data_IF_155493484827
#
_entry.id   IF_155493484827
#
_cell.length_a   1.000
_cell.length_b   1.000
_cell.length_c   1.000
_cell.angle_alpha   90.00
_cell.angle_beta   90.00
_cell.angle_gamma   90.00
#
_symmetry.space_group_name_H-M   'P 1'
#
loop_
_entity.id
_entity.type
_entity.pdbx_description
1 polymer ?
#
# COMPACT_ATOMS: atom_id res chain seq x y z
N UNK A 1 -9.91 -6.85 -20.90
CA UNK A 1 -11.43 -7.85 -19.96
C UNK A 1 -12.90 -6.71 -20.06
N UNK A 2 -12.07 -5.29 -18.66
CA UNK A 2 -12.92 -4.44 -18.49
C UNK A 2 -12.69 -3.52 -19.80
N UNK A 3 -12.53 -3.35 -20.39
CA UNK A 3 -12.23 -2.05 -21.69
C UNK A 3 -13.15 -2.63 -22.45
N UNK A 4 -12.94 -4.58 -22.78
CA UNK A 4 -14.08 -4.97 -24.11
C UNK A 4 -15.60 -4.61 -23.17
N UNK A 5 -16.13 -5.28 -22.19
CA UNK A 5 -17.02 -5.01 -21.74
C UNK A 5 -17.38 -3.78 -21.61
N UNK A 6 -16.60 -2.46 -21.22
CA UNK A 6 -17.39 -1.05 -21.64
C UNK A 6 -17.91 -0.87 -22.61
N UNK A 7 -16.75 -0.89 -23.97
CA UNK A 7 -17.35 -0.96 -25.34
C UNK A 7 -18.50 -1.78 -25.92
N UNK A 8 -18.79 -2.63 -25.20
CA UNK A 8 -20.08 -3.76 -25.50
C UNK A 8 -21.22 -2.64 -25.27
N UNK A 9 -21.48 -2.31 -23.99
CA UNK A 9 -22.00 -1.91 -22.85
C UNK A 9 -22.60 -0.52 -23.63
N UNK A 10 -21.51 0.14 -23.98
CA UNK A 10 -21.81 1.75 -24.46
C UNK A 10 -22.46 1.55 -25.95
N UNK A 11 -22.04 0.36 -26.59
CA UNK A 11 -22.42 0.10 -27.96
C UNK A 11 -23.86 0.00 -27.98
N UNK A 12 -24.66 -1.05 -26.89
CA UNK A 12 -25.89 -1.31 -26.32
C UNK A 12 -26.65 0.13 -26.25
N UNK A 13 -26.03 1.00 -25.20
CA UNK A 13 -26.84 2.22 -25.05
C UNK A 13 -26.81 3.27 -26.34
N UNK A 14 -25.75 3.13 -27.22
CA UNK A 14 -25.64 3.73 -28.54
C UNK A 14 -27.07 3.13 -29.66
N UNK A 15 -27.22 2.25 -29.54
CA UNK A 15 -28.24 1.07 -30.09
C UNK A 15 -29.68 1.63 -29.56
N UNK A 16 -29.67 2.09 -28.33
CA UNK A 16 -30.93 2.49 -27.50
C UNK A 16 -30.93 4.36 -27.81
N UNK A 17 -30.27 4.60 -28.41
CA UNK A 17 -30.06 6.31 -28.29
C UNK A 17 -29.91 6.75 -26.76
N UNK A 18 -29.60 6.42 -25.70
CA UNK A 18 -29.23 6.77 -24.72
C UNK A 18 -28.10 7.84 -24.52
N UNK A 19 -26.71 7.21 -25.66
CA UNK A 19 -25.35 7.83 -26.14
C UNK A 19 -25.30 8.22 -26.79
N UNK A 20 -25.26 9.11 -27.11
CA UNK A 20 -25.35 10.32 -28.01
C UNK A 20 -23.42 10.70 -28.37
N UNK A 21 -22.49 10.18 -27.17
CA UNK A 21 -21.17 10.92 -27.28
C UNK A 21 -20.48 9.89 -28.66
N UNK A 22 -19.19 10.62 -29.42
CA UNK A 22 -18.16 9.88 -30.00
C UNK A 22 -17.82 9.00 -29.69
N UNK A 23 -17.43 7.65 -30.04
CA UNK A 23 -16.41 6.89 -30.20
C UNK A 23 -15.30 6.62 -29.09
N UNK A 24 -15.65 5.51 -28.21
CA UNK A 24 -15.00 5.33 -26.99
C UNK A 24 -13.55 4.38 -27.46
N UNK A 25 -12.35 5.47 -27.65
CA UNK A 25 -11.01 4.30 -27.82
C UNK A 25 -10.70 4.25 -26.07
N UNK A 26 -10.04 3.00 -25.83
CA UNK A 26 -9.04 2.77 -24.54
C UNK A 26 -8.03 1.96 -24.97
N UNK A 27 -7.10 2.39 -23.81
CA UNK A 27 -5.87 1.76 -23.94
C UNK A 27 -5.85 0.91 -22.60
N UNK A 28 -4.88 -0.51 -22.43
CA UNK A 28 -4.66 -1.16 -21.53
C UNK A 28 -3.09 -0.85 -21.09
N UNK A 29 -3.25 -0.68 -20.10
CA UNK A 29 -1.71 -1.05 -19.18
C UNK A 29 -1.82 -1.83 -17.84
N UNK A 30 -0.18 -2.48 -18.31
CA UNK A 30 0.06 -3.56 -17.05
C UNK A 30 1.27 -3.24 -16.60
N UNK A 31 1.79 -2.57 -15.23
CA UNK A 31 1.99 -1.69 -14.68
C UNK A 31 3.19 -2.46 -13.54
N UNK A 32 4.13 -3.41 -13.37
CA UNK A 32 4.45 -4.15 -12.27
C UNK A 32 6.05 -4.54 -12.58
N UNK A 33 6.55 -5.16 -13.53
CA UNK A 33 7.62 -5.98 -13.31
C UNK A 33 8.57 -4.69 -13.50
N UNK A 34 8.26 -3.59 -14.07
CA UNK A 34 9.57 -2.42 -13.88
C UNK A 34 9.27 -1.92 -13.17
N UNK A 35 8.51 -2.25 -11.86
CA UNK A 35 8.63 -1.12 -10.00
C UNK A 35 9.10 -2.46 -9.59
N UNK A 36 9.63 -3.83 -9.98
CA UNK A 36 10.21 -4.56 -8.80
C UNK A 36 11.43 -4.52 -9.11
N UNK A 37 12.26 -4.02 -9.65
CA UNK A 37 13.81 -4.06 -9.98
C UNK A 37 14.20 -2.58 -10.04
N UNK A 38 13.18 -1.95 -9.70
CA UNK A 38 13.81 0.22 -9.82
C UNK A 38 14.58 -0.17 -8.47
N UNK A 39 15.38 1.16 -8.70
CA UNK A 39 15.81 1.73 -7.38
C UNK A 39 15.30 2.06 -5.99
N UNK A 40 15.08 1.63 -5.19
CA UNK A 40 14.61 1.29 -3.72
C UNK A 40 14.53 3.65 -3.40
N UNK A 41 13.57 3.71 -2.91
CA UNK A 41 13.47 4.74 -2.13
C UNK A 41 14.04 5.21 -0.77
N UNK A 42 14.81 6.41 -0.25
CA UNK A 42 15.16 6.87 0.62
C UNK A 42 14.90 6.27 1.74
N UNK A 43 13.74 5.84 1.91
CA UNK A 43 12.68 5.93 2.76
C UNK A 43 12.73 3.97 3.04
N UNK A 44 12.36 3.33 1.97
CA UNK A 44 12.82 1.67 1.79
C UNK A 44 14.12 1.44 2.14
N UNK A 45 15.43 2.16 1.76
CA UNK A 45 16.62 2.10 1.93
C UNK A 45 17.17 2.24 3.09
N UNK A 46 16.28 3.21 3.89
CA UNK A 46 16.61 3.18 5.38
C UNK A 46 15.88 2.13 6.41
N UNK A 47 14.59 1.50 5.28
CA UNK A 47 13.73 0.46 6.23
C UNK A 47 14.99 -1.02 6.36
N UNK A 48 15.20 -1.21 5.01
CA UNK A 48 15.73 -2.23 4.82
C UNK A 48 16.69 -2.39 5.46
N UNK A 49 18.01 -1.46 5.26
CA UNK A 49 18.93 -1.29 6.25
C UNK A 49 19.25 -1.45 7.87
N UNK A 50 17.71 -0.57 7.86
CA UNK A 50 17.32 -1.06 9.87
C UNK A 50 17.36 -2.29 10.30
N UNK A 51 16.04 -2.86 9.95
CA UNK A 51 15.75 -4.15 9.61
C UNK A 51 17.12 -5.65 9.27
N UNK A 52 18.17 -5.13 8.54
CA UNK A 52 18.80 -6.08 8.11
C UNK A 52 20.04 -5.70 9.44
N UNK A 53 20.32 -5.01 9.73
CA UNK A 53 21.06 -4.44 10.74
C UNK A 53 20.60 -5.55 12.45
N UNK A 54 19.55 -5.33 12.57
CA UNK A 54 18.85 -5.56 13.78
C UNK A 54 18.82 -7.36 13.61
N UNK A 55 18.63 -8.25 12.54
CA UNK A 55 18.40 -9.43 12.35
C UNK A 55 20.12 -10.02 12.70
N UNK A 56 21.31 -9.35 12.16
CA UNK A 56 22.36 -9.31 12.62
C UNK A 56 22.40 -9.53 13.83
N UNK A 57 21.72 -8.60 14.71
CA UNK A 57 21.99 -8.45 15.90
C UNK A 57 21.18 -9.68 16.75
N UNK A 58 20.20 -10.20 16.57
CA UNK A 58 19.07 -10.99 16.63
C UNK A 58 20.13 -12.61 16.41
N UNK A 59 20.61 -12.68 15.36
CA UNK A 59 21.47 -14.08 15.23
C UNK A 59 22.85 -13.72 16.05
N UNK A 60 23.93 -12.70 16.33
CA UNK A 60 24.67 -12.98 17.72
C UNK A 60 24.24 -13.62 18.44
N UNK A 61 22.70 -13.05 18.78
CA UNK A 61 22.14 -13.71 20.36
C UNK A 61 21.64 -14.35 20.36
N UNK A 62 21.59 -15.96 19.15
CA UNK A 62 21.40 -16.91 19.18
C UNK A 62 20.12 -17.03 18.95
N UNK A 63 19.29 -16.22 18.47
CA UNK A 63 17.50 -15.95 18.54
C UNK A 63 17.21 -16.48 17.06
N UNK A 64 16.09 -17.61 16.83
CA UNK A 64 15.33 -17.69 15.81
C UNK A 64 13.96 -17.41 15.93
N UNK A 65 13.26 -17.79 14.85
CA UNK A 65 11.86 -17.71 14.45
C UNK A 65 11.35 -16.30 14.88
N UNK A 66 12.21 -15.46 14.78
CA UNK A 66 11.46 -14.23 15.07
C UNK A 66 11.58 -13.23 13.68
N UNK A 67 10.76 -12.39 13.57
CA UNK A 67 10.60 -11.25 12.88
C UNK A 67 11.23 -10.02 13.39
N UNK A 68 12.07 -9.31 13.05
CA UNK A 68 12.16 -7.54 13.09
C UNK A 68 11.17 -7.20 12.90
N UNK A 69 10.67 -6.20 13.68
CA UNK A 69 9.02 -5.24 12.86
C UNK A 69 10.31 -3.70 13.35
N UNK A 70 10.05 -2.77 12.44
CA UNK A 70 10.59 -1.79 12.64
C UNK A 70 9.31 -0.87 12.58
N UNK A 71 9.08 -0.29 14.08
CA UNK A 71 7.46 0.26 14.05
C UNK A 71 7.18 1.86 13.31
N UNK A 72 8.93 2.52 13.65
CA UNK A 72 8.66 3.54 13.43
C UNK A 72 10.18 4.61 12.70
N UNK A 73 10.13 5.36 11.84
CA UNK A 73 11.04 5.77 10.73
C UNK A 73 11.47 7.13 11.52
N UNK A 74 10.95 7.86 12.47
CA UNK A 74 10.63 9.17 13.51
C UNK A 74 11.71 8.80 14.30
N UNK A 75 11.15 7.72 15.61
CA UNK A 75 11.55 7.30 16.37
C UNK A 75 12.06 6.08 16.64
N UNK A 76 13.63 5.84 17.16
CA UNK A 76 14.13 4.71 17.01
C UNK A 76 13.69 3.27 17.62
N UNK A 77 12.62 3.35 17.66
CA UNK A 77 11.88 1.92 18.49
C UNK A 77 11.52 0.79 17.90
N UNK A 78 12.21 -0.04 17.48
CA UNK A 78 11.56 -1.39 17.00
C UNK A 78 11.08 -2.71 18.06
N UNK A 79 10.34 -3.20 17.47
CA UNK A 79 9.67 -4.96 18.06
C UNK A 79 10.31 -6.19 17.24
N UNK A 80 10.03 -7.00 18.05
CA UNK A 80 10.27 -8.57 17.76
C UNK A 80 8.57 -9.11 17.47
N UNK A 81 8.92 -9.99 16.64
CA UNK A 81 7.23 -10.59 16.92
C UNK A 81 7.70 -12.32 16.51
N UNK A 82 7.22 -13.20 16.98
CA UNK A 82 7.43 -14.68 17.26
C UNK A 82 6.62 -15.37 15.46
N UNK A 83 7.71 -15.74 14.69
CA UNK A 83 6.89 -16.05 13.50
C UNK A 83 6.00 -16.87 13.56
N UNK A 84 5.42 -17.59 14.45
CA UNK A 84 4.60 -18.07 14.36
C UNK A 84 2.84 -17.33 14.77
N UNK A 85 3.16 -16.10 15.56
CA UNK A 85 2.21 -15.37 16.04
C UNK A 85 1.72 -14.90 14.00
N UNK A 86 2.11 -14.86 13.02
CA UNK A 86 1.56 -14.65 11.72
C UNK A 86 1.68 -16.37 11.08
N UNK A 87 0.99 -17.03 11.48
CA UNK A 87 0.52 -18.33 11.00
C UNK A 87 -0.79 -18.22 11.17
N UNK A 88 -1.73 -18.32 10.47
CA UNK A 88 -2.93 -18.82 10.04
C UNK A 88 -3.51 -20.40 10.53
N UNK A 89 -4.53 -20.79 10.91
CA UNK A 89 -4.82 -22.13 11.21
C UNK A 89 -5.91 -21.68 9.64
N UNK A 90 -5.21 -22.59 8.76
CA UNK A 90 -6.31 -22.52 7.57
C UNK A 90 -6.73 -23.97 7.60
N UNK A 91 -8.30 -24.11 6.89
CA UNK A 91 -9.32 -25.23 6.74
C UNK A 91 -9.12 -25.64 5.23
N UNK A 92 -7.51 -26.47 5.54
CA UNK A 92 -7.71 -27.57 4.43
C UNK A 92 -6.92 -28.93 4.59
N UNK A 93 -6.98 -29.97 4.05
CA UNK A 93 -6.59 -31.31 4.23
C UNK A 93 -4.94 -31.29 4.63
N UNK A 94 -4.19 -30.19 4.47
CA UNK A 94 -2.37 -30.43 4.49
C UNK A 94 -2.37 -29.10 5.26
N UNK A 95 -2.31 -29.19 6.74
CA UNK A 95 -1.93 -28.12 7.63
C UNK A 95 -0.16 -27.88 7.50
N UNK A 96 -0.48 -27.02 6.10
CA UNK A 96 0.55 -26.03 6.04
C UNK A 96 0.13 -24.72 6.38
N UNK A 97 0.86 -23.80 7.75
CA UNK A 97 0.96 -23.16 8.16
C UNK A 97 1.17 -22.17 7.49
N UNK A 98 -0.12 -21.40 6.77
CA UNK A 98 -0.14 -20.46 5.78
C UNK A 98 0.13 -18.78 6.44
N UNK A 99 0.83 -18.11 5.47
CA UNK A 99 0.92 -16.67 6.36
C UNK A 99 -0.36 -16.06 6.49
N UNK A 100 -0.74 -15.15 6.81
CA UNK A 100 -1.93 -14.51 6.64
C UNK A 100 -1.84 -13.69 5.98
N UNK A 101 -2.63 -13.18 4.63
CA UNK A 101 -2.86 -11.96 4.16
C UNK A 101 -3.41 -11.08 4.47
N UNK A 102 -2.46 -9.70 4.57
CA UNK A 102 -3.22 -8.51 5.18
C UNK A 102 -3.74 -7.99 3.70
N UNK A 103 -5.33 -8.47 3.92
CA UNK A 103 -5.98 -7.43 3.08
C UNK A 103 -6.32 -6.01 3.49
N UNK A 104 -7.02 -5.39 2.77
CA UNK A 104 -7.31 -3.81 2.53
C UNK A 104 -8.32 -4.11 3.96
N UNK A 105 -8.28 -2.93 4.96
CA UNK A 105 -9.20 -2.94 6.10
C UNK A 105 -10.37 -1.94 5.71
N UNK A 106 -11.97 -2.19 5.18
CA UNK A 106 -12.04 -1.07 4.86
C UNK A 106 -13.23 0.33 5.48
N UNK A 107 -12.41 -0.25 7.14
CA UNK A 107 -12.72 0.94 7.76
C UNK A 107 -11.57 1.69 8.52
N UNK A 108 -10.24 1.32 7.90
CA UNK A 108 -9.26 2.00 8.27
C UNK A 108 -9.00 3.64 7.45
N UNK A 109 -8.47 4.17 8.28
CA UNK A 109 -8.09 5.53 7.45
C UNK A 109 -7.69 6.11 6.13
N UNK A 110 -6.66 5.06 5.80
CA UNK A 110 -6.36 5.21 4.00
C UNK A 110 -7.75 5.27 3.17
N UNK A 111 -8.32 3.76 3.98
CA UNK A 111 -9.79 3.55 2.86
C UNK A 111 -10.71 4.54 2.83
N UNK A 112 -11.11 5.20 4.24
CA UNK A 112 -12.21 6.28 4.46
C UNK A 112 -11.70 7.49 3.82
N UNK A 113 -10.46 7.69 3.25
CA UNK A 113 -10.32 8.64 3.21
C UNK A 113 -10.04 8.89 1.43
N UNK A 114 -10.07 7.30 0.75
CA UNK A 114 -10.56 7.53 -0.54
C UNK A 114 -12.25 7.48 -0.85
N UNK A 115 -13.17 6.59 -0.06
CA UNK A 115 -14.07 6.65 -0.14
C UNK A 115 -14.96 8.33 -0.20
N UNK A 116 -14.12 9.11 0.70
CA UNK A 116 -15.21 10.53 0.92
C UNK A 116 -14.51 11.03 -0.16
N UNK A 117 -13.35 11.01 -1.17
CA UNK A 117 -13.04 12.13 -2.44
C UNK A 117 -13.47 10.98 -3.94
N UNK A 118 -13.86 9.47 -3.94
CA UNK A 118 -14.05 8.80 -5.35
C UNK A 118 -15.41 9.46 -6.07
N UNK A 119 -16.16 9.72 -5.32
CA UNK A 119 -17.24 10.22 -6.17
C UNK A 119 -17.10 11.68 -6.10
N UNK A 120 -15.98 12.50 -5.99
CA UNK A 120 -15.70 13.74 -6.60
C UNK A 120 -14.97 13.69 -7.74
N UNK A 121 -13.73 12.53 -7.46
CA UNK A 121 -12.62 11.78 -8.68
C UNK A 121 -13.63 11.50 -9.82
N UNK A 122 -14.55 10.86 -10.09
CA UNK A 122 -15.18 9.91 -10.73
C UNK A 122 -15.63 11.27 -11.94
N UNK A 123 -16.18 12.46 -11.17
CA UNK A 123 -16.79 13.76 -12.12
C UNK A 123 -15.98 14.35 -12.08
N UNK A 124 -15.01 14.95 -11.40
CA UNK A 124 -14.60 16.62 -12.05
C UNK A 124 -12.77 15.41 -11.87
N UNK A 125 -12.02 16.45 -12.83
CA UNK A 125 -10.74 16.33 -13.22
C UNK A 125 -9.28 16.75 -12.46
N UNK A 126 -9.68 15.99 -11.03
CA UNK A 126 -8.80 16.34 -10.22
C UNK A 126 -7.68 15.30 -9.79
N UNK A 127 -6.85 15.35 -10.90
CA UNK A 127 -5.42 14.66 -10.95
C UNK A 127 -4.06 14.73 -10.17
N UNK A 128 -3.71 14.15 -9.74
CA UNK A 128 -2.38 14.34 -9.28
C UNK A 128 -1.26 14.04 -10.15
N UNK A 129 -0.53 14.54 -10.53
CA UNK A 129 0.84 14.14 -11.02
C UNK A 129 2.40 13.92 -10.53
N UNK A 130 2.51 12.70 -9.89
CA UNK A 130 3.81 12.61 -9.06
C UNK A 130 4.97 12.91 -9.74
N UNK A 131 5.86 13.48 -9.11
CA UNK A 131 7.51 13.36 -9.73
C UNK A 131 8.26 12.21 -9.48
N UNK A 132 8.86 12.11 -10.26
CA UNK A 132 9.31 10.39 -10.12
C UNK A 132 10.50 10.64 -8.56
N UNK A 133 10.70 9.74 -8.49
CA UNK A 133 11.41 9.34 -7.44
C UNK A 133 12.84 10.22 -6.99
N UNK A 134 13.27 10.57 -5.65
CA UNK A 134 13.91 11.92 -5.73
C UNK A 134 14.93 11.32 -5.01
N UNK A 135 16.24 11.73 -5.01
CA UNK A 135 17.69 11.19 -4.20
C UNK A 135 18.28 12.41 -3.07
N UNK A 136 17.75 13.37 -3.47
CA UNK A 136 18.30 14.38 -2.93
C UNK A 136 17.53 15.27 -3.15
N UNK A 137 18.22 16.73 -2.75
CA UNK A 137 17.38 18.44 -2.26
C UNK A 137 16.67 18.05 -1.30
N UNK A 138 15.46 19.41 -1.43
CA UNK A 138 14.59 19.17 -0.07
C UNK A 138 13.10 18.43 -0.65
N UNK A 139 13.10 17.66 0.26
CA UNK A 139 11.33 17.01 0.41
C UNK A 139 12.25 15.41 -0.12
N UNK A 140 13.39 15.18 -0.80
CA UNK A 140 13.60 13.49 -1.10
C UNK A 140 13.65 12.85 0.09
N UNK A 141 13.69 12.85 0.94
CA UNK A 141 13.34 12.28 2.24
C UNK A 141 11.81 12.26 3.25
N UNK A 142 11.01 12.71 2.52
CA UNK A 142 9.30 13.07 2.75
C UNK A 142 8.66 11.97 1.92
N UNK A 143 9.43 10.47 1.19
CA UNK A 143 8.63 9.86 0.30
C UNK A 143 8.25 8.56 1.16
N UNK A 144 7.26 8.54 2.31
CA UNK A 144 6.72 7.84 2.95
C UNK A 144 5.61 7.32 1.83
N UNK A 145 4.93 6.87 1.71
CA UNK A 145 3.28 6.17 1.45
C UNK A 145 2.63 6.53 2.32
N UNK A 146 1.46 7.49 1.36
CA UNK A 146 0.50 8.37 1.59
C UNK A 146 -0.38 7.52 2.85
N UNK A 147 -0.57 6.11 2.45
CA UNK A 147 -1.24 5.42 2.87
C UNK A 147 -0.49 4.84 4.71
N UNK A 148 0.65 4.53 4.92
CA UNK A 148 1.40 4.61 5.80
C UNK A 148 1.14 5.82 6.79
N UNK A 149 1.27 6.71 6.05
CA UNK A 149 1.32 8.53 7.06
C UNK A 149 0.31 8.66 7.44
N UNK A 150 -0.55 8.43 6.72
CA UNK A 150 -2.25 8.08 7.39
C UNK A 150 -2.47 7.25 8.54
N UNK A 151 -2.11 5.98 8.15
CA UNK A 151 -2.43 4.87 9.25
C UNK A 151 -1.53 5.14 10.46
N UNK A 152 -0.19 5.38 10.10
CA UNK A 152 0.65 6.22 11.52
C UNK A 152 0.24 6.82 12.39
N UNK A 153 -0.82 8.47 11.15
CA UNK A 153 -1.06 9.56 12.24
C UNK A 153 -2.95 9.05 13.26
N UNK A 154 -3.22 7.92 12.30
CA UNK A 154 -4.41 7.46 13.09
C UNK A 154 -4.03 7.01 14.46
N UNK A 155 -3.14 5.89 14.53
CA UNK A 155 -2.66 5.37 15.59
C UNK A 155 -1.71 6.03 16.81
N UNK A 156 -1.16 7.31 16.09
CA UNK A 156 -0.95 7.93 17.25
C UNK A 156 -1.92 8.82 17.93
N UNK A 157 -3.16 9.38 17.13
CA UNK A 157 -4.23 10.29 18.02
C UNK A 157 -4.98 9.15 18.96
N UNK A 158 -4.93 7.80 18.63
CA UNK A 158 -5.63 6.75 19.53
C UNK A 158 -5.04 6.22 20.53
N UNK A 159 -3.75 6.38 20.50
CA UNK A 159 -2.64 6.02 21.59
C UNK A 159 -2.78 7.47 22.40
N UNK A 160 -2.87 8.53 22.47
CA UNK A 160 -2.65 9.77 23.24
C UNK A 160 -4.31 10.87 22.50
N UNK A 161 -4.99 10.65 23.07
CA UNK A 161 -6.21 11.41 23.02
C UNK A 161 -6.38 12.52 23.49
N UNK A 162 -5.05 13.18 24.39
CA UNK A 162 -4.66 14.38 24.85
C UNK A 162 -3.73 15.46 24.30
N UNK A 163 -3.42 14.74 22.91
CA UNK A 163 -2.15 15.63 22.40
C UNK A 163 -2.83 16.76 21.31
N UNK A 164 -4.14 16.73 21.34
CA UNK A 164 -4.33 17.14 20.25
C UNK A 164 -4.85 18.88 20.56
#
# INVERSE_FOLDING_TARGET
MIGELAKKELQRHKEEGSYNRHFFGYQTHILGYQARTSFPSLFDCDYAYAVGREAAALIQNNLTGIIYIYNDVAESEGGTVGMDSLCGASSGLLHHGDWMESNVDMNNTPFLKFVAHRDSWTVKDETCNPGSVQFGGAGSWKLEPDAVAADRKARLSEANPAAL
#
